data_IF_549299937859
#
_entry.id   IF_549299937859
#
_cell.length_a   1.000
_cell.length_b   1.000
_cell.length_c   1.000
_cell.angle_alpha   90.00
_cell.angle_beta   90.00
_cell.angle_gamma   90.00
#
_symmetry.space_group_name_H-M   'P 1'
#
loop_
_entity.id
_entity.type
_entity.pdbx_description
1 polymer ?
#
# COMPACT_ATOMS: atom_id res chain seq x y z
N UNK A 1 14.79 -19.00 0.11
CA UNK A 1 13.79 -18.66 -0.53
C UNK A 1 13.18 -19.34 1.06
N UNK A 2 12.49 -18.68 1.77
CA UNK A 2 11.74 -19.33 2.85
C UNK A 2 10.06 -19.07 2.36
N UNK A 3 9.77 -20.44 3.10
CA UNK A 3 7.91 -20.63 2.97
C UNK A 3 7.48 -20.18 4.33
N UNK A 4 6.81 -18.94 4.15
CA UNK A 4 6.58 -18.68 5.44
C UNK A 4 5.00 -19.00 5.55
N UNK A 5 4.01 -19.53 6.09
CA UNK A 5 2.56 -19.86 6.05
C UNK A 5 2.20 -18.61 6.88
N UNK A 6 1.27 -17.73 5.96
CA UNK A 6 0.45 -16.73 6.84
C UNK A 6 -0.46 -17.68 7.71
N UNK A 7 -0.61 -18.42 8.23
CA UNK A 7 -1.53 -18.92 8.97
C UNK A 7 -1.73 -18.41 10.53
N UNK A 8 -0.39 -18.25 10.73
CA UNK A 8 -0.15 -17.56 12.13
C UNK A 8 0.29 -16.16 12.56
N UNK A 9 -0.40 -14.87 11.51
CA UNK A 9 -0.36 -13.83 11.70
C UNK A 9 -1.12 -13.41 12.96
N UNK A 10 -0.09 -13.20 13.92
CA UNK A 10 -0.10 -12.63 15.26
C UNK A 10 0.81 -12.22 15.97
N UNK A 11 2.30 -12.77 15.15
CA UNK A 11 4.09 -11.99 15.62
C UNK A 11 3.88 -11.59 14.39
N UNK A 12 5.17 -10.62 14.59
CA UNK A 12 6.04 -9.48 13.90
C UNK A 12 6.67 -10.33 13.27
N UNK A 13 6.17 -11.10 11.98
CA UNK A 13 6.87 -11.85 11.19
C UNK A 13 8.17 -10.52 10.15
N UNK A 14 9.03 -10.90 10.10
CA UNK A 14 10.06 -9.50 9.11
C UNK A 14 10.32 -10.92 7.77
N UNK A 15 9.88 -10.26 6.95
CA UNK A 15 9.80 -10.63 5.63
C UNK A 15 10.82 -9.75 4.11
N UNK A 16 11.79 -10.79 3.65
CA UNK A 16 12.83 -9.68 2.95
C UNK A 16 11.95 -10.10 1.59
N UNK A 17 12.53 -8.84 0.31
CA UNK A 17 11.81 -8.99 -1.00
C UNK A 17 12.65 -10.51 -1.36
N UNK A 18 11.40 -11.09 -2.58
CA UNK A 18 12.11 -12.51 -2.47
C UNK A 18 10.96 -13.62 -1.95
N UNK A 19 10.79 -13.58 -0.86
CA UNK A 19 10.66 -14.05 -0.08
C UNK A 19 8.74 -14.69 -0.67
N UNK A 20 8.26 -15.52 -0.38
CA UNK A 20 6.73 -16.02 -0.88
C UNK A 20 6.25 -16.37 0.64
N UNK A 21 4.97 -15.80 0.37
CA UNK A 21 4.29 -15.75 1.75
C UNK A 21 2.45 -17.02 0.80
N UNK A 22 2.58 -17.66 1.61
CA UNK A 22 1.03 -18.48 0.94
C UNK A 22 -0.01 -18.34 1.98
N UNK A 23 -1.16 -17.77 1.22
CA UNK A 23 -2.16 -16.65 2.22
C UNK A 23 -3.49 -17.65 1.76
N UNK A 24 -4.45 -18.33 2.84
CA UNK A 24 -5.78 -18.31 2.23
C UNK A 24 -6.48 -17.03 2.94
N UNK A 25 -7.96 -17.20 2.25
CA UNK A 25 -8.53 -16.16 2.89
C UNK A 25 -9.58 -16.56 3.74
N UNK A 26 -9.47 -15.37 5.38
CA UNK A 26 -10.32 -16.14 6.48
C UNK A 26 -11.89 -16.41 5.76
N UNK A 27 -13.06 -17.05 6.12
CA UNK A 27 -14.08 -17.96 6.01
C UNK A 27 -14.79 -16.98 7.18
N UNK A 28 -15.34 -15.74 6.64
CA UNK A 28 -16.05 -15.15 8.10
C UNK A 28 -17.29 -15.87 8.19
N UNK A 29 -17.95 -16.21 8.76
CA UNK A 29 -19.54 -16.92 8.58
C UNK A 29 -20.73 -16.06 8.33
N UNK A 30 -20.88 -16.00 7.48
CA UNK A 30 -21.99 -14.86 6.60
C UNK A 30 -21.63 -13.91 5.55
N UNK A 31 -20.57 -13.83 5.33
CA UNK A 31 -20.20 -12.73 4.46
C UNK A 31 -20.18 -13.84 3.07
N UNK A 32 -20.83 -13.45 1.94
CA UNK A 32 -20.62 -14.13 0.91
C UNK A 32 -19.59 -14.15 -0.82
N UNK A 33 -18.28 -12.82 0.12
CA UNK A 33 -17.19 -12.27 -0.90
C UNK A 33 -16.09 -12.34 0.06
N UNK A 34 -15.84 -13.13 0.82
CA UNK A 34 -14.66 -13.83 1.39
C UNK A 34 -13.15 -13.36 -0.07
N UNK A 35 -13.26 -12.35 -0.40
CA UNK A 35 -12.16 -12.54 -1.21
C UNK A 35 -10.77 -11.68 -0.87
N UNK A 36 -9.56 -12.19 -0.94
CA UNK A 36 -8.57 -12.00 -0.56
C UNK A 36 -7.90 -10.28 -1.15
N UNK A 37 -7.40 -9.32 -0.17
CA UNK A 37 -7.10 -8.11 -0.35
C UNK A 37 -6.01 -7.95 -0.02
N UNK A 38 -4.59 -8.11 -1.58
CA UNK A 38 -3.48 -7.58 -1.37
C UNK A 38 -3.03 -5.78 -1.37
N UNK A 39 -2.43 -6.03 -0.19
CA UNK A 39 -1.62 -4.52 0.18
C UNK A 39 -0.42 -4.21 -0.35
N UNK A 40 0.10 -3.20 -0.01
CA UNK A 40 1.47 -2.66 -0.74
C UNK A 40 2.96 -3.49 0.04
N UNK A 41 3.65 -3.71 -0.76
CA UNK A 41 5.15 -4.82 -0.66
C UNK A 41 4.65 -6.02 -0.91
N UNK A 42 3.36 -6.63 -1.55
CA UNK A 42 3.25 -7.96 -2.03
C UNK A 42 2.52 -7.44 -3.28
N UNK A 43 2.96 -8.85 -4.00
CA UNK A 43 2.37 -9.30 -5.58
C UNK A 43 2.38 -10.61 -5.52
N UNK A 44 1.10 -10.81 -6.52
CA UNK A 44 0.32 -11.98 -6.69
C UNK A 44 1.46 -13.15 -7.53
N UNK A 45 1.95 -13.65 -7.21
CA UNK A 45 2.75 -15.11 -8.08
C UNK A 45 1.52 -15.45 -9.00
N UNK A 46 1.71 -15.93 -10.44
CA UNK A 46 0.78 -16.52 -10.81
C UNK A 46 1.07 -18.06 -11.10
N UNK A 47 0.43 -19.05 -10.73
CA UNK A 47 0.80 -20.43 -10.76
C UNK A 47 1.14 -20.76 -11.78
N UNK A 48 2.12 -20.24 -13.11
CA UNK A 48 2.37 -20.27 -14.01
C UNK A 48 4.12 -20.36 -13.84
N UNK A 49 4.34 -18.96 -13.04
CA UNK A 49 5.35 -18.67 -12.59
C UNK A 49 5.88 -19.63 -11.77
N UNK A 50 4.96 -19.90 -10.80
CA UNK A 50 5.63 -21.05 -9.83
C UNK A 50 5.70 -22.58 -10.03
N UNK A 51 5.45 -22.65 -11.24
CA UNK A 51 5.88 -23.95 -11.63
C UNK A 51 6.85 -23.77 -12.40
N UNK A 52 7.14 -22.64 -13.01
CA UNK A 52 8.17 -22.36 -13.57
C UNK A 52 9.59 -22.77 -13.13
N UNK A 53 9.37 -22.05 -12.14
CA UNK A 53 10.42 -22.20 -10.96
C UNK A 53 10.24 -23.13 -10.26
N UNK A 54 9.84 -24.23 -10.27
CA UNK A 54 9.90 -25.90 -9.83
C UNK A 54 9.37 -25.84 -8.11
N UNK A 55 8.63 -24.71 -7.81
CA UNK A 55 8.30 -24.27 -6.29
C UNK A 55 7.11 -25.06 -5.98
N UNK A 56 6.55 -25.99 -7.60
CA UNK A 56 5.31 -26.38 -7.14
C UNK A 56 5.88 -27.86 -7.57
N UNK A 57 5.75 -28.90 -7.04
CA UNK A 57 5.83 -30.03 -7.73
C UNK A 57 4.98 -30.89 -8.24
N UNK A 58 4.81 -31.35 -9.11
CA UNK A 58 3.95 -31.64 -10.41
C UNK A 58 2.82 -32.49 -9.57
N UNK A 59 1.61 -32.37 -9.81
CA UNK A 59 0.23 -32.67 -9.43
C UNK A 59 -0.42 -32.60 -8.27
N UNK A 60 0.20 -31.49 -7.57
CA UNK A 60 -0.19 -30.57 -6.26
C UNK A 60 -1.35 -30.13 -7.09
N UNK A 61 -2.61 -30.16 -7.41
CA UNK A 61 -4.04 -29.82 -7.08
C UNK A 61 -4.21 -28.44 -6.24
N UNK A 62 -4.16 -27.56 -5.96
CA UNK A 62 -4.49 -25.99 -5.48
C UNK A 62 -5.55 -26.32 -4.39
N UNK A 63 -5.37 -27.01 -3.68
CA UNK A 63 -6.29 -27.53 -2.14
C UNK A 63 -6.47 -26.04 -1.39
N UNK A 64 -7.25 -25.80 -1.77
CA UNK A 64 -8.83 -24.67 -1.10
C UNK A 64 -7.82 -23.33 -1.89
N UNK A 65 -8.86 -22.32 -1.46
CA UNK A 65 -8.86 -20.95 -2.01
C UNK A 65 -7.95 -20.28 -1.87
N UNK A 66 -6.49 -20.77 -2.09
CA UNK A 66 -4.98 -20.04 -1.39
C UNK A 66 -4.28 -19.53 -2.26
N UNK A 67 -4.02 -17.74 -2.27
CA UNK A 67 -3.35 -17.17 -2.78
C UNK A 67 -1.28 -17.18 -2.48
N UNK A 68 -0.70 -17.58 -3.70
CA UNK A 68 0.45 -17.29 -3.50
C UNK A 68 1.47 -16.32 -3.80
N UNK A 69 1.74 -14.93 -2.79
CA UNK A 69 1.98 -14.01 -2.73
C UNK A 69 3.74 -14.02 -2.60
N UNK A 70 4.52 -12.70 -3.54
CA UNK A 70 5.89 -12.23 -3.24
C UNK A 70 5.96 -11.07 -2.59
N UNK A 71 7.31 -11.26 -1.74
CA UNK A 71 7.48 -10.22 -1.01
C UNK A 71 8.27 -9.27 -1.80
N UNK A 72 7.79 -7.94 -1.65
CA UNK A 72 8.49 -6.99 -2.95
C UNK A 72 9.58 -5.67 -2.43
N UNK A 73 9.10 -6.03 -0.68
CA UNK A 73 9.62 -4.41 0.24
C UNK A 73 10.08 -5.81 1.56
N UNK A 74 10.89 -4.73 2.31
CA UNK A 74 11.57 -5.65 3.20
C UNK A 74 10.63 -5.05 4.57
N UNK A 75 10.33 -5.39 5.67
CA UNK A 75 8.99 -5.04 6.67
C UNK A 75 8.87 -6.25 6.97
N UNK A 76 7.48 -5.64 7.86
CA UNK A 76 6.91 -6.71 8.77
C UNK A 76 5.36 -7.19 7.98
N UNK A 77 5.67 -8.38 8.10
CA UNK A 77 4.25 -8.60 7.64
C UNK A 77 3.07 -8.75 8.35
N UNK A 78 1.97 -7.95 7.48
CA UNK A 78 0.70 -7.86 8.03
C UNK A 78 -0.41 -7.99 8.01
N UNK A 79 -1.02 -8.77 8.63
CA UNK A 79 -3.01 -9.20 8.16
C UNK A 79 -4.27 -8.28 9.33
N UNK A 80 -4.98 -8.24 8.19
CA UNK A 80 -6.38 -7.46 9.39
C UNK A 80 -7.49 -8.67 8.55
N UNK A 81 -8.17 -9.87 9.14
CA UNK A 81 -9.12 -10.18 8.18
C UNK A 81 -8.64 -10.99 6.99
N UNK A 82 -8.99 -10.20 5.78
CA UNK A 82 -8.33 -10.80 4.51
C UNK A 82 -7.81 -9.90 3.51
N UNK A 83 -7.37 -8.91 4.53
CA UNK A 83 -6.18 -7.76 3.73
C UNK A 83 -5.07 -8.02 4.29
N UNK A 84 -4.21 -8.39 3.21
CA UNK A 84 -2.56 -8.66 3.64
C UNK A 84 -1.38 -7.47 3.37
N UNK A 85 -0.35 -7.07 4.15
CA UNK A 85 0.08 -6.42 3.42
C UNK A 85 1.64 -6.17 3.84
N UNK A 86 2.76 -5.71 3.48
CA UNK A 86 4.26 -5.68 4.12
C UNK A 86 4.34 -4.28 4.90
N UNK A 87 4.54 -3.80 5.98
CA UNK A 87 4.84 -2.57 6.68
C UNK A 87 6.06 -2.48 6.75
N UNK A 88 6.60 -1.51 5.40
CA UNK A 88 8.01 -1.48 5.14
C UNK A 88 8.88 -0.87 5.78
N UNK A 89 10.28 -0.89 6.17
CA UNK A 89 11.63 -0.39 6.71
C UNK A 89 11.39 0.85 6.37
N UNK A 90 11.77 1.14 5.05
CA UNK A 90 12.01 2.41 4.69
C UNK A 90 10.62 2.99 3.93
N UNK A 91 9.85 3.60 4.56
CA UNK A 91 8.62 4.49 4.35
C UNK A 91 9.39 5.54 3.55
N UNK A 92 8.82 6.24 2.37
CA UNK A 92 8.84 7.93 1.49
C UNK A 92 7.71 8.38 2.06
N UNK A 93 7.79 9.33 2.75
CA UNK A 93 6.37 9.88 3.10
C UNK A 93 5.32 10.34 2.01
N UNK A 94 4.26 9.13 1.51
CA UNK A 94 3.21 9.28 0.56
C UNK A 94 2.29 10.13 1.59
N UNK A 95 1.99 11.06 0.71
CA UNK A 95 1.03 12.31 1.56
C UNK A 95 -0.34 11.40 1.09
N UNK A 96 -1.20 11.53 2.17
CA UNK A 96 -2.63 11.06 2.01
C UNK A 96 -3.44 12.51 1.71
N UNK A 97 -4.72 12.61 1.28
CA UNK A 97 -5.38 13.34 1.01
C UNK A 97 -6.27 14.26 2.18
N UNK A 98 -5.76 15.43 2.50
CA UNK A 98 -5.92 16.44 3.69
C UNK A 98 -4.54 16.45 4.29
N UNK A 99 -3.54 16.06 3.90
CA UNK A 99 -2.28 16.49 4.24
C UNK A 99 -1.33 17.28 4.03
N UNK A 100 -1.35 18.35 5.03
CA UNK A 100 -0.45 19.56 4.66
C UNK A 100 1.38 19.14 5.26
N UNK A 101 1.57 19.03 3.06
CA UNK A 101 3.18 18.74 2.81
C UNK A 101 3.81 20.43 2.41
N UNK A 102 5.48 20.29 2.95
CA UNK A 102 6.18 21.04 2.24
C UNK A 102 6.79 21.05 1.44
N UNK A 103 7.21 21.58 0.04
CA UNK A 103 7.73 20.92 -1.09
C UNK A 103 8.12 22.14 -1.79
N UNK A 104 9.02 21.79 -2.69
CA UNK A 104 9.91 23.04 -3.46
C UNK A 104 9.29 23.01 -5.29
N UNK A 105 9.11 24.45 -5.04
CA UNK A 105 8.87 24.47 -6.70
C UNK A 105 9.95 23.66 -7.91
N UNK A 106 10.06 22.96 -8.44
CA UNK A 106 10.80 22.79 -9.68
C UNK A 106 10.26 22.77 -10.88
N UNK A 107 8.91 23.30 -11.03
CA UNK A 107 8.95 23.53 -12.28
C UNK A 107 7.42 24.61 -12.44
N UNK A 108 6.90 25.39 -13.86
CA UNK A 108 5.76 26.76 -14.05
C UNK A 108 5.00 25.72 -14.90
N UNK A 109 4.67 24.82 -15.56
CA UNK A 109 4.03 24.54 -16.96
C UNK A 109 2.61 25.37 -16.45
N UNK A 110 2.17 26.77 -17.02
CA UNK A 110 1.17 26.93 -17.47
C UNK A 110 0.55 27.93 -16.26
N UNK A 111 -0.37 27.28 -16.00
CA UNK A 111 -1.30 27.83 -14.02
C UNK A 111 -0.92 26.64 -13.97
N UNK A 112 -0.38 25.35 -13.58
CA UNK A 112 0.47 24.97 -12.67
C UNK A 112 1.63 25.03 -12.02
N UNK A 113 1.85 24.27 -10.94
CA UNK A 113 3.31 24.39 -10.50
C UNK A 113 3.85 22.88 -10.35
N UNK A 114 4.92 22.54 -10.55
CA UNK A 114 5.41 21.12 -10.27
C UNK A 114 5.97 21.16 -8.98
N UNK A 115 5.60 20.77 -8.03
CA UNK A 115 6.35 20.15 -6.27
C UNK A 115 7.25 19.40 -6.17
N UNK A 116 7.95 19.61 -5.74
CA UNK A 116 8.85 18.23 -5.29
C UNK A 116 8.64 18.27 -3.84
N UNK A 117 7.74 17.51 -3.15
CA UNK A 117 7.45 16.80 -1.95
C UNK A 117 8.40 15.70 -1.45
N UNK A 118 9.75 15.60 -1.79
CA UNK A 118 10.42 14.65 -1.41
C UNK A 118 9.70 13.01 -1.58
N UNK A 119 8.76 12.52 -2.39
CA UNK A 119 8.16 11.22 -2.68
C UNK A 119 8.82 10.30 -3.68
N UNK A 120 8.01 9.92 -4.36
CA UNK A 120 8.21 8.61 -5.40
C UNK A 120 8.14 9.61 -6.69
N UNK A 121 7.05 10.67 -6.60
CA UNK A 121 6.22 11.36 -7.22
C UNK A 121 6.29 12.93 -7.52
N UNK A 122 6.77 13.86 -8.29
CA UNK A 122 6.61 15.28 -7.64
C UNK A 122 4.52 15.94 -8.03
N UNK A 123 4.38 16.48 -6.71
CA UNK A 123 2.67 17.14 -6.74
C UNK A 123 2.66 17.72 -7.78
N UNK A 124 1.63 18.17 -8.11
CA UNK A 124 1.11 19.38 -9.01
C UNK A 124 0.13 20.46 -8.05
N UNK A 125 0.61 21.43 -8.01
CA UNK A 125 0.06 22.61 -7.68
C UNK A 125 -0.85 23.29 -7.94
N UNK A 126 -2.54 23.50 -8.61
CA UNK A 126 -2.60 24.39 -9.55
C UNK A 126 -2.84 25.87 -8.97
N UNK A 127 -2.83 26.95 -9.41
CA UNK A 127 -3.00 28.53 -9.26
C UNK A 127 -4.47 28.62 -8.25
N UNK A 128 -5.40 27.99 -8.92
CA UNK A 128 -6.84 28.36 -8.58
C UNK A 128 -7.04 27.56 -7.65
N UNK A 129 -6.70 26.63 -6.90
CA UNK A 129 -6.63 25.56 -5.60
C UNK A 129 -6.30 26.09 -4.61
N UNK A 130 -5.11 27.06 -4.86
CA UNK A 130 -3.96 27.88 -3.79
C UNK A 130 -4.60 28.89 -3.59
N UNK A 131 -5.49 29.73 -4.35
CA UNK A 131 -6.48 30.98 -3.88
C UNK A 131 -7.77 30.44 -3.79
N UNK A 132 -8.35 29.95 -3.64
CA UNK A 132 -9.69 29.55 -3.18
C UNK A 132 -9.41 28.90 -1.89
N UNK A 133 -8.31 27.65 -1.49
CA UNK A 133 -8.57 27.51 0.01
C UNK A 133 -7.51 28.44 0.91
N UNK A 134 -6.70 28.92 0.41
CA UNK A 134 -6.23 30.25 1.28
C UNK A 134 -7.55 31.40 1.61
N UNK A 135 -8.25 31.24 1.03
CA UNK A 135 -9.45 32.52 1.70
C UNK A 135 -10.56 31.97 2.27
N UNK A 136 -10.71 30.51 2.18
CA UNK A 136 -11.30 29.67 3.01
C UNK A 136 -10.58 29.96 4.13
N UNK A 137 -9.58 29.45 4.49
CA UNK A 137 -8.10 29.62 5.99
C UNK A 137 -8.73 30.83 6.45
N UNK A 138 -8.43 31.82 5.63
CA UNK A 138 -8.33 32.77 6.02
C UNK A 138 -9.41 33.65 6.79
N UNK A 139 -10.88 33.16 5.94
CA UNK A 139 -12.26 33.40 6.63
C UNK A 139 -12.13 32.96 8.04
N UNK A 140 -11.83 31.64 8.04
CA UNK A 140 -12.04 30.79 9.37
C UNK A 140 -11.33 31.01 10.19
N UNK A 141 -10.45 31.23 10.01
CA UNK A 141 -9.32 31.97 11.02
C UNK A 141 -9.93 33.39 11.70
N UNK A 142 -10.46 34.13 10.90
CA UNK A 142 -11.10 35.33 11.29
C UNK A 142 -12.23 35.28 11.94
N UNK A 143 -12.86 33.96 12.11
CA UNK A 143 -14.45 33.78 12.52
C UNK A 143 -14.07 33.51 13.33
N UNK A 144 -13.14 32.57 14.12
CA UNK A 144 -12.08 31.88 15.41
C UNK A 144 -11.44 32.83 16.28
N UNK A 145 -11.27 34.06 15.36
CA UNK A 145 -10.33 34.89 16.28
C UNK A 145 -11.67 36.02 17.28
N UNK A 146 -13.44 36.21 16.39
CA UNK A 146 -13.58 37.00 16.47
C UNK A 146 -15.10 36.58 17.63
N UNK A 147 -15.04 34.80 17.69
CA UNK A 147 -15.95 34.31 19.06
C UNK A 147 -14.88 34.30 20.52
#
# INVERSE_FOLDING_TARGET
MVHVEAAAVGDDVFVAPGDTVEVAPVEVKGEKDAALRIGPGLTVIPETQLRAAGVLDGDASSSGNTAMLQVVVPGDLRRKGNMVWVDGVHKRALPAEGDYVIGIITGTPGENYNVDIGGSCNATASERLSAKHTRELVKEMARKIRS
#
